data_IF_903741192435
#
_entry.id   IF_903741192435
#
_cell.length_a   1.000
_cell.length_b   1.000
_cell.length_c   1.000
_cell.angle_alpha   90.00
_cell.angle_beta   90.00
_cell.angle_gamma   90.00
#
_symmetry.space_group_name_H-M   'P 1'
#
loop_
_entity.id
_entity.type
_entity.pdbx_description
1 polymer ?
#
# COMPACT_ATOMS: atom_id res chain seq x y z
N UNK A 1 7.51 -16.19 -5.59
CA UNK A 1 7.15 -17.78 -5.64
C UNK A 1 7.88 -18.53 -5.59
N UNK A 2 7.48 -19.40 -4.81
CA UNK A 2 8.70 -20.91 -4.60
C UNK A 2 7.60 -21.76 -4.83
N UNK A 3 8.66 -23.18 -6.22
CA UNK A 3 7.87 -24.17 -6.16
C UNK A 3 8.62 -25.03 -4.94
N UNK A 4 7.53 -26.11 -4.58
CA UNK A 4 7.48 -27.12 -3.53
C UNK A 4 7.75 -28.44 -4.42
N UNK A 5 8.56 -29.82 -4.02
CA UNK A 5 9.19 -30.85 -4.66
C UNK A 5 7.62 -31.37 -4.70
N UNK A 6 6.19 -31.30 -4.31
CA UNK A 6 5.06 -32.24 -4.98
C UNK A 6 3.96 -31.41 -5.66
N UNK A 7 4.66 -30.56 -6.54
CA UNK A 7 3.86 -29.58 -7.74
C UNK A 7 2.96 -28.92 -7.52
N UNK A 8 3.24 -28.17 -5.54
CA UNK A 8 2.41 -27.25 -5.22
C UNK A 8 3.45 -25.66 -5.09
N UNK A 9 2.72 -24.80 -4.85
CA UNK A 9 3.80 -23.61 -4.98
C UNK A 9 2.99 -22.55 -4.08
N UNK A 10 3.87 -22.08 -3.26
CA UNK A 10 3.53 -21.25 -2.25
C UNK A 10 3.42 -19.61 -3.09
N UNK A 11 2.98 -18.91 -3.73
CA UNK A 11 2.66 -17.21 -3.61
C UNK A 11 1.98 -16.46 -3.09
N UNK A 12 3.14 -15.36 -2.90
CA UNK A 12 2.69 -13.99 -1.46
C UNK A 12 2.86 -12.70 -2.52
N UNK A 13 1.53 -12.28 -2.26
CA UNK A 13 1.27 -10.97 -2.17
C UNK A 13 0.76 -9.68 -1.34
N UNK A 14 2.25 -9.41 -0.30
CA UNK A 14 2.79 -9.09 0.88
C UNK A 14 3.13 -7.11 0.37
N UNK A 15 2.70 -7.04 -0.24
CA UNK A 15 2.64 -5.50 -0.68
C UNK A 15 1.99 -4.44 -1.50
N UNK A 16 1.58 -3.49 -1.87
CA UNK A 16 1.11 -2.86 -2.94
C UNK A 16 0.57 -3.56 -4.10
N UNK A 17 -0.80 -3.52 -4.96
CA UNK A 17 -0.63 -3.70 -6.36
C UNK A 17 -0.38 -3.09 -7.30
N UNK A 18 1.03 -2.85 -7.91
CA UNK A 18 1.20 -2.27 -9.38
C UNK A 18 2.52 -1.73 -9.17
N UNK A 19 2.78 -0.36 -9.47
CA UNK A 19 4.08 0.12 -9.70
C UNK A 19 5.38 0.21 -8.37
N UNK A 20 4.62 0.16 -7.60
CA UNK A 20 5.26 0.38 -6.09
C UNK A 20 5.70 -1.26 -5.35
N UNK A 21 4.79 -2.00 -5.99
CA UNK A 21 4.81 -3.27 -5.00
C UNK A 21 5.09 -4.40 -6.41
N UNK A 22 4.17 -4.84 -6.40
CA UNK A 22 3.69 -6.13 -6.83
C UNK A 22 3.14 -6.02 -8.89
N UNK A 23 4.05 -5.73 -9.69
CA UNK A 23 3.04 -5.79 -11.15
C UNK A 23 2.63 -6.94 -11.74
N UNK A 24 1.35 -6.96 -12.74
CA UNK A 24 1.35 -7.43 -13.25
C UNK A 24 1.59 -8.22 -14.05
N UNK A 25 2.88 -7.83 -15.04
CA UNK A 25 4.26 -8.39 -15.42
C UNK A 25 4.82 -8.96 -14.98
N UNK A 26 5.37 -8.56 -13.64
CA UNK A 26 6.47 -9.65 -12.80
C UNK A 26 5.39 -10.53 -12.23
N UNK A 27 4.48 -10.45 -11.82
CA UNK A 27 3.27 -12.01 -11.09
C UNK A 27 3.53 -12.97 -12.24
N UNK A 28 2.87 -12.28 -13.58
CA UNK A 28 2.08 -13.52 -14.38
C UNK A 28 3.78 -14.21 -14.90
N UNK A 29 4.77 -13.28 -15.18
CA UNK A 29 6.10 -13.95 -15.48
C UNK A 29 6.51 -14.93 -14.71
N UNK A 30 6.62 -14.98 -13.35
CA UNK A 30 6.90 -15.57 -12.11
C UNK A 30 6.02 -16.83 -12.06
N UNK A 31 4.55 -16.91 -12.18
CA UNK A 31 3.97 -17.32 -12.46
C UNK A 31 4.03 -18.80 -13.28
N UNK A 32 4.34 -17.92 -14.57
CA UNK A 32 4.25 -19.00 -15.39
C UNK A 32 5.93 -19.80 -15.39
N UNK A 33 6.97 -18.97 -14.75
CA UNK A 33 8.33 -19.83 -14.38
C UNK A 33 7.87 -21.05 -13.26
N UNK A 34 6.69 -21.34 -12.92
CA UNK A 34 6.68 -22.20 -12.13
C UNK A 34 6.62 -23.29 -12.55
N UNK A 35 5.87 -23.44 -14.07
CA UNK A 35 5.72 -25.16 -14.37
C UNK A 35 4.61 -25.43 -14.56
N UNK A 36 3.94 -26.55 -14.57
CA UNK A 36 3.13 -27.65 -14.28
C UNK A 36 2.42 -27.89 -12.90
N UNK A 37 2.65 -26.60 -12.14
CA UNK A 37 1.85 -27.03 -10.76
C UNK A 37 0.27 -27.22 -10.81
N UNK A 38 0.13 -27.83 -9.43
CA UNK A 38 -1.73 -28.63 -9.86
C UNK A 38 -1.91 -27.75 -8.29
N UNK A 39 -1.07 -26.90 -8.11
CA UNK A 39 -1.63 -26.82 -6.39
C UNK A 39 -1.34 -25.30 -6.04
N UNK A 40 -1.40 -23.99 -5.83
CA UNK A 40 -1.13 -22.66 -5.40
C UNK A 40 -1.86 -22.31 -3.77
N UNK A 41 -0.88 -22.45 -2.96
CA UNK A 41 -0.98 -21.74 -1.66
C UNK A 41 -1.25 -20.08 -1.86
N UNK A 42 -1.46 -19.60 -1.95
CA UNK A 42 -1.64 -18.20 -2.21
C UNK A 42 -2.16 -17.36 -0.81
N UNK A 43 -1.14 -16.69 -0.40
CA UNK A 43 -1.07 -15.97 0.57
C UNK A 43 -1.03 -14.24 0.25
N UNK A 44 -1.85 -13.51 1.45
CA UNK A 44 -2.29 -12.30 0.82
C UNK A 44 -2.12 -11.35 1.76
N UNK A 45 -1.41 -10.33 2.32
CA UNK A 45 -1.43 -9.33 3.09
C UNK A 45 -0.99 -7.80 2.21
N UNK A 46 -2.26 -7.23 1.83
CA UNK A 46 -1.97 -5.51 1.19
C UNK A 46 -3.15 -4.91 1.18
N UNK A 47 -2.62 -3.93 1.15
CA UNK A 47 -3.92 -2.69 1.10
C UNK A 47 -4.83 -2.78 -0.24
N UNK A 48 -4.14 -3.56 -1.24
CA UNK A 48 -4.59 -3.15 -2.32
C UNK A 48 -3.54 -2.02 -3.63
N UNK A 49 -4.49 -2.43 -4.98
CA UNK A 49 -3.59 -0.94 -5.41
C UNK A 49 -4.04 -0.48 -6.72
N UNK A 50 -3.27 -0.97 -7.49
CA UNK A 50 -4.14 -0.23 -9.16
C UNK A 50 -4.73 -1.43 -9.60
N UNK A 51 -5.81 -1.13 -10.09
CA UNK A 51 -6.94 -1.98 -10.50
C UNK A 51 -6.59 -2.86 -11.71
N UNK A 52 -5.91 -2.13 -12.75
CA UNK A 52 -5.93 -2.66 -14.13
C UNK A 52 -4.81 -3.92 -14.44
N UNK A 53 -3.69 -3.38 -12.91
CA UNK A 53 -3.09 -4.53 -12.39
C UNK A 53 -3.22 -6.17 -11.58
N UNK A 54 -4.15 -5.34 -10.84
CA UNK A 54 -5.13 -5.91 -10.23
C UNK A 54 -5.77 -7.21 -10.91
N UNK A 55 -6.86 -7.09 -11.95
CA UNK A 55 -7.08 -7.75 -12.41
C UNK A 55 -6.60 -8.81 -13.44
N UNK A 56 -5.33 -8.21 -13.59
CA UNK A 56 -4.99 -8.89 -14.81
C UNK A 56 -3.93 -10.21 -13.62
N UNK A 57 -3.62 -9.83 -12.60
CA UNK A 57 -3.17 -10.73 -11.59
C UNK A 57 -4.41 -11.41 -11.45
N UNK A 58 -5.61 -11.16 -10.97
CA UNK A 58 -7.00 -12.06 -10.90
C UNK A 58 -7.07 -13.02 -12.03
N UNK A 59 -6.64 -12.79 -13.32
CA UNK A 59 -7.64 -13.15 -14.74
C UNK A 59 -6.33 -14.14 -14.88
N UNK A 60 -5.17 -14.27 -14.83
CA UNK A 60 -3.83 -14.70 -15.02
C UNK A 60 -3.83 -16.25 -13.64
N UNK A 61 -4.31 -15.86 -12.32
CA UNK A 61 -4.74 -16.72 -11.44
C UNK A 61 -6.01 -17.71 -11.92
N UNK A 62 -7.31 -17.24 -12.07
CA UNK A 62 -8.03 -17.28 -12.74
C UNK A 62 -8.03 -18.70 -13.83
N UNK A 63 -7.42 -18.10 -14.68
CA UNK A 63 -6.90 -18.92 -16.09
C UNK A 63 -5.86 -20.19 -15.47
N UNK A 64 -5.33 -19.96 -14.54
CA UNK A 64 -4.68 -21.14 -14.29
C UNK A 64 -5.26 -22.20 -14.11
N UNK A 65 -4.73 -23.55 -14.07
CA UNK A 65 -5.38 -24.71 -13.93
C UNK A 65 -4.86 -25.51 -12.88
N UNK A 66 -4.24 -25.35 -11.85
CA UNK A 66 -4.09 -25.47 -10.38
C UNK A 66 -5.27 -25.08 -9.65
N UNK A 67 -5.20 -25.64 -8.51
CA UNK A 67 -6.00 -25.73 -7.53
C UNK A 67 -5.66 -24.43 -6.73
N UNK A 68 -6.28 -23.51 -6.38
CA UNK A 68 -6.09 -22.32 -5.57
C UNK A 68 -6.42 -22.43 -4.44
N UNK A 69 -5.66 -22.36 -3.11
CA UNK A 69 -6.51 -21.92 -1.84
C UNK A 69 -5.53 -20.59 -1.10
N UNK A 70 -6.43 -19.73 -1.30
CA UNK A 70 -5.81 -18.52 -0.56
C UNK A 70 -6.13 -18.57 0.90
N UNK A 71 -4.88 -18.01 1.78
CA UNK A 71 -4.69 -17.58 2.96
C UNK A 71 -4.64 -16.11 3.47
N UNK A 72 -5.51 -15.46 3.54
CA UNK A 72 -5.47 -14.19 4.42
C UNK A 72 -4.72 -14.45 6.10
N UNK A 73 -3.71 -13.55 5.46
CA UNK A 73 -2.55 -13.53 6.23
C UNK A 73 -2.22 -12.19 7.38
N UNK A 74 -2.98 -11.43 7.06
CA UNK A 74 -3.21 -9.77 8.02
C UNK A 74 -4.33 -9.17 7.36
N UNK A 75 -4.20 -8.72 6.20
CA UNK A 75 -4.83 -7.54 5.47
C UNK A 75 -5.40 -7.95 3.51
N UNK A 76 -6.46 -7.92 3.46
CA UNK A 76 -6.94 -7.75 1.62
C UNK A 76 -7.60 -7.10 1.80
N UNK A 77 -7.17 -6.06 1.36
CA UNK A 77 -8.47 -4.93 1.25
C UNK A 77 -8.08 -4.46 -0.45
N UNK A 78 -9.55 -3.63 -0.91
CA UNK A 78 -9.43 -3.15 -2.18
C UNK A 78 -9.03 -4.09 -3.04
N UNK A 79 -8.24 -3.62 -3.91
CA UNK A 79 -7.91 -4.76 -5.27
C UNK A 79 -7.35 -6.26 -4.63
N UNK A 80 -6.77 -6.20 -3.41
CA UNK A 80 -5.96 -7.54 -3.07
C UNK A 80 -7.39 -8.65 -2.47
N UNK A 81 -8.36 -7.89 -2.16
CA UNK A 81 -9.95 -9.17 -1.86
C UNK A 81 -10.42 -9.24 -2.96
N UNK A 82 -10.50 -8.33 -4.34
CA UNK A 82 -10.88 -9.40 -5.37
C UNK A 82 -10.09 -10.34 -5.80
N UNK A 83 -8.47 -10.40 -5.45
CA UNK A 83 -7.87 -11.05 -5.92
C UNK A 83 -7.68 -12.54 -5.28
N UNK A 84 -8.66 -12.23 -3.65
CA UNK A 84 -8.67 -13.38 -2.47
C UNK A 84 -9.98 -14.18 -3.80
N UNK A 85 -10.91 -13.59 -4.15
CA UNK A 85 -12.25 -13.95 -4.72
C UNK A 85 -11.71 -15.44 -5.65
N UNK A 86 -10.44 -15.40 -5.83
CA UNK A 86 -9.77 -16.87 -6.85
C UNK A 86 -10.05 -17.92 -6.21
N UNK A 87 -9.96 -18.14 -4.49
CA UNK A 87 -9.64 -18.94 -4.02
C UNK A 87 -10.90 -19.43 -3.80
N UNK A 88 -10.92 -21.46 -3.37
CA UNK A 88 -11.63 -22.14 -3.41
C UNK A 88 -10.97 -23.26 -2.45
N UNK A 89 -10.55 -23.39 -1.25
CA UNK A 89 -10.87 -22.25 -0.10
C UNK A 89 -10.50 -21.00 -0.29
N UNK A 90 -11.32 -19.92 0.22
CA UNK A 90 -10.06 -18.66 1.45
C UNK A 90 -10.35 -19.16 2.79
N UNK A 91 -9.30 -18.78 3.15
CA UNK A 91 -9.14 -19.08 4.74
C UNK A 91 -8.73 -18.07 5.75
N UNK A 92 -9.07 -17.58 6.81
CA UNK A 92 -9.29 -16.20 6.99
C UNK A 92 -8.54 -16.67 8.48
N UNK A 93 -7.58 -16.50 9.30
CA UNK A 93 -7.79 -16.42 10.65
C UNK A 93 -8.33 -15.23 11.81
N UNK A 94 -8.67 -15.33 12.71
CA UNK A 94 -10.42 -14.62 13.50
C UNK A 94 -9.36 -13.07 13.78
N UNK A 95 -8.48 -13.09 13.25
CA UNK A 95 -7.38 -11.41 13.78
C UNK A 95 -7.52 -10.79 12.17
N UNK A 96 -7.49 -11.37 10.93
CA UNK A 96 -7.03 -10.89 10.00
C UNK A 96 -8.60 -10.28 9.24
N UNK A 97 -8.04 -9.28 8.11
CA UNK A 97 -9.32 -8.30 7.83
C UNK A 97 -9.21 -8.30 6.32
N UNK A 98 -10.56 -8.31 5.87
CA UNK A 98 -10.85 -7.96 4.53
C UNK A 98 -11.39 -6.88 4.20
N UNK A 99 -10.76 -5.64 2.93
CA UNK A 99 -11.70 -4.77 3.15
C UNK A 99 -12.25 -4.52 1.10
N UNK A 100 -13.63 -3.82 1.41
CA UNK A 100 -14.15 -3.97 -0.19
C UNK A 100 -14.30 -2.82 -0.21
N UNK A 101 -14.20 -1.35 -1.23
CA UNK A 101 -14.60 -0.49 -1.48
C UNK A 101 -14.84 0.02 -3.24
N UNK A 102 -15.47 1.34 -3.85
CA UNK A 102 -15.50 1.65 -5.32
C UNK A 102 -14.16 1.84 -5.77
N UNK A 103 -13.92 1.49 -7.03
CA UNK A 103 -12.78 2.07 -7.39
C UNK A 103 -12.82 3.26 -7.43
N UNK A 104 -11.31 4.04 -7.11
CA UNK A 104 -11.42 5.32 -7.12
C UNK A 104 -10.29 5.93 -7.34
N UNK A 105 -10.11 7.57 -7.34
CA UNK A 105 -8.82 7.96 -8.37
C UNK A 105 -9.14 9.82 -8.55
N UNK A 106 -8.36 10.01 -9.51
CA UNK A 106 -8.34 11.84 -9.46
C UNK A 106 -8.25 11.25 -11.08
N UNK A 107 -9.23 12.94 -11.71
CA UNK A 107 -8.92 13.14 -12.84
C UNK A 107 -9.20 14.87 -12.74
N UNK A 108 -8.29 15.66 -13.93
CA UNK A 108 -8.41 16.81 -13.95
C UNK A 108 -9.43 17.07 -15.46
N UNK A 109 -9.72 18.42 -15.36
CA UNK A 109 -9.80 18.68 -16.69
C UNK A 109 -11.23 19.63 -16.48
N UNK A 110 -12.05 19.69 -17.86
CA UNK A 110 -12.85 20.56 -17.53
C UNK A 110 -14.77 18.90 -16.96
N UNK A 111 -15.49 19.69 -16.89
CA UNK A 111 -17.14 19.61 -16.41
C UNK A 111 -17.34 17.96 -17.42
N UNK A 112 -17.01 18.17 -18.74
CA UNK A 112 -17.31 17.04 -19.57
C UNK A 112 -16.47 15.73 -18.89
N UNK A 113 -14.88 16.22 -19.27
CA UNK A 113 -13.69 15.30 -18.15
C UNK A 113 -13.99 14.59 -17.24
N UNK A 114 -14.81 15.66 -16.22
CA UNK A 114 -15.18 14.59 -14.96
C UNK A 114 -16.34 13.74 -15.14
N UNK A 115 -17.43 13.76 -15.79
CA UNK A 115 -18.52 12.70 -16.19
C UNK A 115 -17.87 11.83 -16.55
N UNK A 116 -16.99 12.10 -17.80
CA UNK A 116 -16.09 11.12 -18.76
C UNK A 116 -15.14 9.85 -17.16
N UNK A 117 -14.69 10.47 -16.58
CA UNK A 117 -14.30 10.11 -15.33
C UNK A 117 -15.37 8.82 -14.46
N UNK A 118 -15.87 9.70 -13.92
CA UNK A 118 -17.10 9.45 -13.18
C UNK A 118 -17.68 8.00 -14.15
N UNK A 119 -18.07 8.27 -15.03
CA UNK A 119 -18.47 6.79 -16.03
C UNK A 119 -17.95 5.68 -16.18
N UNK A 120 -16.48 5.91 -16.43
CA UNK A 120 -15.16 5.23 -15.69
C UNK A 120 -15.14 4.26 -14.70
N UNK A 121 -15.14 5.38 -13.78
CA UNK A 121 -15.01 4.34 -12.15
C UNK A 121 -16.35 3.29 -12.04
N UNK A 122 -17.44 3.89 -12.50
CA UNK A 122 -18.93 3.37 -12.39
C UNK A 122 -18.41 1.84 -13.95
N UNK A 123 -18.33 2.44 -14.66
CA UNK A 123 -17.51 0.40 -15.63
C UNK A 123 -16.83 -0.11 -14.70
N UNK A 124 -15.43 0.61 -14.29
CA UNK A 124 -14.73 -0.08 -13.52
C UNK A 124 -15.63 -1.23 -12.34
N UNK A 125 -16.04 -0.52 -11.67
CA UNK A 125 -17.04 -1.10 -10.65
C UNK A 125 -17.45 -2.40 -10.90
N UNK A 126 -18.56 -2.40 -12.40
CA UNK A 126 -19.25 -2.96 -12.98
C UNK A 126 -18.59 -4.56 -13.53
N UNK A 127 -17.30 -4.37 -13.61
CA UNK A 127 -16.46 -5.47 -14.26
C UNK A 127 -15.52 -6.13 -12.92
N UNK A 128 -15.86 -5.49 -11.56
CA UNK A 128 -15.26 -5.73 -10.21
C UNK A 128 -16.26 -6.72 -9.57
N UNK A 129 -17.18 -6.25 -9.59
CA UNK A 129 -18.41 -6.78 -8.90
C UNK A 129 -18.90 -8.38 -8.90
N UNK A 130 -18.82 -8.98 -10.37
CA UNK A 130 -18.94 -10.34 -10.57
C UNK A 130 -17.82 -11.22 -9.70
N UNK A 131 -16.82 -10.42 -9.50
CA UNK A 131 -15.91 -11.74 -8.99
C UNK A 131 -16.38 -11.67 -7.16
N UNK A 132 -16.83 -10.71 -7.06
CA UNK A 132 -17.56 -11.28 -5.35
C UNK A 132 -18.84 -11.78 -5.43
N UNK A 133 -19.65 -11.36 -6.24
CA UNK A 133 -20.70 -11.93 -6.56
C UNK A 133 -20.31 -13.40 -7.04
N UNK A 134 -19.86 -13.78 -7.87
CA UNK A 134 -19.40 -15.40 -7.85
C UNK A 134 -19.38 -16.00 -6.88
N UNK A 135 -18.40 -15.41 -5.67
CA UNK A 135 -18.19 -16.18 -4.41
C UNK A 135 -19.07 -16.13 -3.27
N UNK A 136 -19.53 -15.45 -3.20
CA UNK A 136 -20.42 -14.73 -2.21
C UNK A 136 -21.81 -15.08 -2.06
N UNK A 137 -22.35 -15.44 -3.57
CA UNK A 137 -23.41 -15.83 -4.12
C UNK A 137 -24.71 -14.55 -3.76
N UNK A 138 -23.70 -13.28 -3.50
CA UNK A 138 -24.74 -12.27 -3.35
C UNK A 138 -25.73 -11.83 -4.66
N UNK A 139 -26.17 -10.99 -4.47
CA UNK A 139 -26.89 -9.84 -5.75
C UNK A 139 -26.02 -8.75 -5.88
N UNK A 140 -25.82 -8.19 -7.36
CA UNK A 140 -24.85 -7.32 -7.41
C UNK A 140 -25.23 -5.93 -7.09
N UNK A 141 -26.69 -5.69 -6.66
CA UNK A 141 -26.53 -4.54 -6.00
C UNK A 141 -26.34 -4.92 -4.48
N UNK A 142 -26.14 -6.08 -4.00
CA UNK A 142 -26.41 -6.37 -2.11
C UNK A 142 -24.01 -5.97 -1.96
N UNK A 143 -23.65 -6.69 -3.23
CA UNK A 143 -22.06 -6.01 -3.31
C UNK A 143 -21.64 -4.65 -3.86
N UNK A 144 -22.93 -4.00 -4.66
CA UNK A 144 -22.36 -2.61 -5.02
C UNK A 144 -22.70 -1.49 -3.72
N UNK A 145 -23.56 -2.22 -2.49
CA UNK A 145 -24.21 -1.57 -1.56
C UNK A 145 -23.34 -1.53 -0.48
N UNK A 146 -22.56 -3.01 -0.53
CA UNK A 146 -20.97 -2.80 0.04
C UNK A 146 -19.96 -2.43 -0.14
N UNK A 147 -19.86 -1.93 -1.47
CA UNK A 147 -18.62 -1.16 -2.01
C UNK A 147 -18.51 0.45 -1.49
N UNK A 148 -20.28 0.51 -1.42
CA UNK A 148 -20.04 1.62 -1.73
C UNK A 148 -20.47 2.25 0.06
N UNK A 149 -20.28 1.38 0.68
CA UNK A 149 -20.09 1.72 2.18
C UNK A 149 -18.79 1.61 2.86
N UNK A 150 -17.60 1.29 1.74
CA UNK A 150 -16.40 0.95 2.60
C UNK A 150 -16.79 -0.17 3.23
N UNK A 151 -16.89 -1.23 3.22
CA UNK A 151 -16.92 -2.07 4.16
C UNK A 151 -16.01 -2.80 4.59
N UNK A 152 -16.00 -2.99 6.09
CA UNK A 152 -14.31 -4.03 6.44
C UNK A 152 -15.39 -5.18 7.06
N UNK A 153 -14.62 -6.02 7.40
CA UNK A 153 -14.91 -7.27 7.71
C UNK A 153 -13.98 -8.14 8.41
N UNK A 154 -13.89 -8.81 9.67
CA UNK A 154 -13.13 -9.72 9.95
C UNK A 154 -13.43 -10.84 9.34
N UNK A 155 -12.91 -12.20 10.18
CA UNK A 155 -12.32 -13.48 9.55
C UNK A 155 -14.09 -14.17 9.50
N UNK A 156 -14.93 -13.46 10.87
CA UNK A 156 -15.94 -14.74 11.02
C UNK A 156 -17.17 -13.62 10.29
N UNK A 157 -17.20 -12.70 10.29
CA UNK A 157 -17.95 -11.73 9.32
C UNK A 157 -17.32 -12.11 7.71
N UNK A 158 -16.84 -12.04 7.44
CA UNK A 158 -16.21 -12.62 6.09
C UNK A 158 -16.71 -14.22 5.63
N UNK A 159 -16.62 -15.32 6.86
CA UNK A 159 -17.58 -16.23 6.53
C UNK A 159 -19.18 -15.96 6.19
N UNK A 160 -19.13 -15.17 7.31
CA UNK A 160 -20.65 -15.00 7.35
C UNK A 160 -21.36 -14.19 6.07
N UNK A 161 -20.30 -13.29 5.54
CA UNK A 161 -21.09 -13.12 4.00
C UNK A 161 -20.76 -13.87 2.87
N UNK A 162 -20.06 -15.08 3.06
CA UNK A 162 -19.73 -15.57 1.91
C UNK A 162 -17.97 -15.58 1.38
N UNK A 163 -17.51 -14.23 1.99
CA UNK A 163 -16.04 -13.99 1.26
C UNK A 163 -14.69 -14.75 1.99
N UNK A 164 -15.02 -15.13 2.73
CA UNK A 164 -13.99 -16.88 3.12
C UNK A 164 -15.06 -18.05 3.50
N UNK A 165 -14.58 -19.34 3.22
CA UNK A 165 -14.78 -20.43 3.16
C UNK A 165 -14.30 -21.58 4.57
N UNK A 166 -13.36 -20.57 5.06
CA UNK A 166 -13.07 -21.26 6.95
C UNK A 166 -12.67 -19.80 7.59
N UNK A 167 -12.64 -20.03 8.65
CA UNK A 167 -12.18 -19.38 9.92
C UNK A 167 -11.09 -20.28 10.68
N UNK A 168 -10.30 -19.88 10.97
CA UNK A 168 -9.14 -20.34 12.25
C UNK A 168 -8.43 -19.69 12.84
N UNK A 169 -7.76 -20.11 13.81
CA UNK A 169 -7.98 -19.64 15.42
C UNK A 169 -6.90 -18.42 15.32
N UNK A 170 -6.96 -17.51 15.86
CA UNK A 170 -5.80 -16.36 15.77
C UNK A 170 -4.56 -16.65 15.79
N UNK A 171 -3.46 -16.28 14.57
CA UNK A 171 -2.17 -16.15 14.29
C UNK A 171 -1.57 -14.86 15.08
N UNK A 172 -0.78 -15.10 16.00
CA UNK A 172 0.14 -13.94 16.42
C UNK A 172 0.72 -13.15 15.28
N UNK A 173 0.25 -12.11 15.35
CA UNK A 173 0.20 -10.80 14.54
C UNK A 173 1.48 -10.50 13.76
N UNK A 174 1.63 -10.59 12.93
CA UNK A 174 3.41 -10.86 12.12
C UNK A 174 3.92 -10.39 11.08
N UNK A 175 2.80 -9.19 11.01
CA UNK A 175 3.12 -8.07 9.44
C UNK A 175 2.32 -6.86 9.86
N UNK A 176 3.28 -5.89 10.02
CA UNK A 176 3.48 -4.89 9.76
C UNK A 176 3.22 -4.16 8.29
N UNK A 177 1.90 -3.74 7.93
CA UNK A 177 1.75 -3.24 6.47
C UNK A 177 2.37 -1.65 6.66
N UNK A 178 3.27 -1.28 5.83
CA UNK A 178 3.76 -0.32 5.98
C UNK A 178 3.35 0.67 4.32
N UNK A 179 2.30 0.74 4.16
CA UNK A 179 1.54 1.41 3.17
C UNK A 179 1.08 2.78 3.41
N UNK A 180 1.48 3.66 2.79
CA UNK A 180 1.14 5.00 2.65
C UNK A 180 -0.82 4.85 2.26
N UNK A 181 -0.95 3.74 1.20
CA UNK A 181 -3.08 3.58 0.68
C UNK A 181 -3.64 3.46 1.63
N UNK A 182 -2.74 2.63 3.13
CA UNK A 182 -3.54 2.53 4.24
C UNK A 182 -4.30 3.61 4.83
N UNK A 183 -3.80 5.12 4.49
CA UNK A 183 -4.42 6.23 4.96
C UNK A 183 -5.87 6.61 4.08
N UNK A 184 -5.82 6.67 2.69
CA UNK A 184 -6.79 6.53 1.94
C UNK A 184 -7.44 6.06 2.33
N UNK A 185 -8.13 5.41 3.33
CA UNK A 185 -9.20 4.61 3.49
C UNK A 185 -10.04 5.21 4.68
N UNK A 186 -11.51 5.65 4.50
CA UNK A 186 -12.34 6.44 4.76
C UNK A 186 -12.81 5.65 6.09
N UNK A 187 -13.22 4.58 6.32
CA UNK A 187 -13.99 3.96 7.17
C UNK A 187 -13.48 2.90 8.03
N UNK A 188 -12.00 3.04 8.01
CA UNK A 188 -10.78 2.41 8.39
C UNK A 188 -11.50 2.31 10.30
N UNK A 189 -11.59 1.20 10.57
CA UNK A 189 -11.50 0.99 11.97
C UNK A 189 -10.36 1.59 12.82
N UNK A 190 -10.61 2.39 14.15
CA UNK A 190 -9.70 2.64 15.19
C UNK A 190 -8.46 1.18 15.68
N UNK A 191 -9.33 0.28 15.83
CA UNK A 191 -8.34 -1.18 16.18
C UNK A 191 -7.47 -1.26 15.23
N UNK A 192 -7.62 -1.12 13.71
CA UNK A 192 -6.63 -1.36 12.79
C UNK A 192 -5.38 -0.35 12.59
N UNK A 193 -6.39 0.81 12.23
CA UNK A 193 -5.04 2.56 12.45
C UNK A 193 -4.80 2.29 13.43
N UNK A 194 -4.86 1.41 14.49
CA UNK A 194 -3.71 1.77 15.86
C UNK A 194 -2.63 0.47 15.52
N UNK A 195 -3.07 -0.45 14.90
CA UNK A 195 -1.78 -2.01 14.66
C UNK A 195 -0.85 -1.51 13.60
N UNK A 196 -1.15 -0.75 12.81
CA UNK A 196 -0.41 -0.36 11.70
C UNK A 196 -0.01 0.98 11.57
N UNK A 197 -0.35 1.65 12.25
CA UNK A 197 0.44 2.78 12.79
C UNK A 197 1.52 2.68 13.85
N UNK A 198 3.05 2.85 13.83
CA UNK A 198 3.88 2.42 14.72
C UNK A 198 3.77 3.35 15.85
N UNK A 199 3.72 3.24 16.92
CA UNK A 199 3.52 3.76 18.16
C UNK A 199 4.39 4.91 18.19
N UNK A 200 3.70 5.94 17.55
CA UNK A 200 3.95 7.11 17.36
C UNK A 200 4.44 7.82 19.63
N UNK A 201 5.73 7.15 19.44
CA UNK A 201 6.58 7.24 20.99
C UNK A 201 6.57 9.40 21.78
N UNK A 202 5.00 9.66 21.65
CA UNK A 202 4.28 10.78 22.32
C UNK A 202 4.88 10.29 24.23
N UNK A 203 6.13 10.20 24.47
CA UNK A 203 6.31 11.18 25.66
C UNK A 203 6.29 12.40 25.94
N UNK A 204 4.54 12.88 25.45
CA UNK A 204 4.58 13.51 26.75
C UNK A 204 4.40 13.57 28.18
N UNK A 205 5.48 14.06 28.66
CA UNK A 205 5.46 14.16 29.80
C UNK A 205 4.24 15.24 30.22
N UNK A 206 3.17 14.89 30.91
CA UNK A 206 2.33 15.75 31.30
C UNK A 206 2.87 16.30 32.60
N UNK A 207 2.96 17.79 32.81
CA UNK A 207 3.96 18.88 34.06
C UNK A 207 3.35 18.32 35.40
N UNK A 208 3.71 17.15 35.61
CA UNK A 208 3.78 16.88 37.43
C UNK A 208 4.10 18.14 37.97
N UNK A 209 2.92 18.84 38.91
CA UNK A 209 3.25 19.65 40.25
C UNK A 209 4.88 19.12 41.03
N UNK A 210 5.43 20.09 41.87
CA UNK A 210 6.51 19.62 42.60
C UNK A 210 6.15 19.28 43.43
N UNK A 211 6.52 17.86 44.28
CA UNK A 211 6.37 17.74 46.17
C UNK A 211 8.22 17.58 46.26
N UNK A 212 7.73 18.48 47.62
CA UNK A 212 9.41 18.01 47.96
C UNK A 212 9.99 17.16 48.21
N UNK A 213 11.58 16.70 48.11
CA UNK A 213 12.30 15.75 48.15
C UNK A 213 13.07 15.86 49.52
N UNK A 214 13.01 14.51 50.00
CA UNK A 214 13.80 14.60 51.24
C UNK A 214 15.59 14.08 51.03
N UNK A 215 16.13 14.80 50.93
CA UNK A 215 17.27 13.90 50.28
C UNK A 215 18.06 12.95 50.63
N UNK A 216 18.67 11.95 49.66
CA UNK A 216 19.52 10.58 50.12
C UNK A 216 20.47 10.69 49.31
N UNK A 217 21.68 10.57 49.81
CA UNK A 217 22.84 11.09 48.88
C UNK A 217 23.08 9.42 48.19
N UNK A 218 23.26 9.43 47.05
CA UNK A 218 24.02 8.10 46.48
C UNK A 218 24.92 8.71 45.03
N UNK A 219 25.82 8.03 45.21
CA UNK A 219 27.37 8.29 44.21
C UNK A 219 27.12 8.03 42.62
N UNK A 220 27.41 8.23 42.43
CA UNK A 220 27.03 8.18 39.96
C UNK A 220 27.86 6.85 39.89
N UNK A 221 27.13 5.73 39.62
CA UNK A 221 27.55 4.87 38.59
C UNK A 221 28.15 5.24 37.51
N UNK A 222 28.87 4.50 36.61
CA UNK A 222 29.62 5.17 35.29
C UNK A 222 28.43 4.60 34.65
N UNK A 223 28.11 5.27 33.28
CA UNK A 223 27.25 5.24 32.05
C UNK A 223 27.87 4.20 31.57
N UNK A 224 27.05 3.46 30.68
CA UNK A 224 27.55 2.06 30.26
C UNK A 224 27.86 2.97 28.89
N UNK A 225 28.72 2.31 28.38
CA UNK A 225 29.12 2.61 26.78
C UNK A 225 28.21 2.32 25.76
N UNK A 226 27.76 1.26 26.07
CA UNK A 226 26.76 0.61 24.76
C UNK A 226 25.67 0.96 24.33
N UNK A 227 25.29 2.24 25.70
CA UNK A 227 23.95 3.46 24.78
C UNK A 227 24.48 4.41 23.71
N UNK A 228 25.69 4.74 23.75
CA UNK A 228 26.35 5.23 22.91
C UNK A 228 26.43 4.98 21.38
N UNK A 229 27.18 3.46 21.82
CA UNK A 229 27.41 3.21 20.25
C UNK A 229 25.76 2.67 19.79
N UNK A 230 24.67 2.46 20.07
CA UNK A 230 23.58 2.15 19.87
C UNK A 230 22.82 3.63 18.81
N UNK A 231 22.82 4.71 20.12
CA UNK A 231 22.80 5.96 19.40
C UNK A 231 23.44 6.37 17.93
N UNK A 232 24.58 6.29 17.84
CA UNK A 232 25.30 6.53 16.55
C UNK A 232 25.01 5.43 15.92
N UNK A 233 24.54 4.58 15.46
CA UNK A 233 24.00 3.13 14.58
C UNK A 233 23.04 3.57 14.33
N UNK A 234 21.98 4.41 14.89
CA UNK A 234 20.80 5.10 14.51
C UNK A 234 20.53 5.93 13.72
N UNK A 235 22.01 7.33 14.65
CA UNK A 235 21.90 8.34 13.81
C UNK A 235 22.32 8.14 12.19
N UNK A 236 23.29 7.32 12.05
CA UNK A 236 23.84 6.66 11.17
C UNK A 236 22.93 5.74 9.77
N UNK A 237 22.04 5.18 10.31
CA UNK A 237 20.92 4.62 9.67
C UNK A 237 20.33 5.68 9.05
N UNK A 238 19.38 6.62 10.35
CA UNK A 238 18.47 7.27 9.62
C UNK A 238 18.92 8.61 8.11
N UNK A 239 20.57 9.20 8.36
CA UNK A 239 21.34 9.73 7.54
C UNK A 239 21.34 8.90 6.29
N UNK A 240 21.43 7.78 6.08
CA UNK A 240 21.65 6.41 5.02
C UNK A 240 20.27 6.87 4.60
N UNK A 241 19.65 6.65 5.17
CA UNK A 241 18.49 6.29 4.58
C UNK A 241 17.50 8.30 3.90
N UNK A 242 18.15 9.25 4.14
CA UNK A 242 17.44 10.55 4.33
C UNK A 242 18.35 10.60 2.78
N UNK A 243 19.71 10.17 2.52
CA UNK A 243 20.45 10.23 1.47
C UNK A 243 19.92 9.83 0.04
N UNK A 244 19.67 8.33 0.43
CA UNK A 244 19.34 7.16 -0.45
C UNK A 244 17.23 8.35 -1.12
N UNK A 245 16.46 8.50 -0.29
CA UNK A 245 15.75 9.08 0.05
C UNK A 245 15.55 10.23 -1.11
N UNK A 246 16.90 11.17 -1.31
CA UNK A 246 17.07 12.28 -1.93
C UNK A 246 17.65 12.10 -2.83
N UNK A 247 18.47 10.84 -3.05
CA UNK A 247 18.86 10.19 -4.51
C UNK A 247 17.81 9.77 -5.29
N UNK A 248 16.81 8.61 -4.63
CA UNK A 248 15.72 8.64 -5.41
C UNK A 248 14.40 9.58 -6.01
N UNK A 249 14.79 10.70 -5.15
CA UNK A 249 13.53 11.65 -5.74
C UNK A 249 14.72 12.03 -6.71
N UNK A 250 15.98 12.14 -7.01
CA UNK A 250 16.32 13.02 -8.07
C UNK A 250 17.07 12.11 -9.39
N UNK A 251 17.17 11.11 -8.82
CA UNK A 251 16.80 9.84 -10.03
C UNK A 251 15.70 9.98 -11.44
N UNK A 252 14.80 9.98 -11.23
CA UNK A 252 13.72 10.02 -11.75
C UNK A 252 13.83 11.54 -12.86
N UNK A 253 14.88 12.34 -13.07
CA UNK A 253 14.90 13.40 -13.82
C UNK A 253 16.48 13.42 -14.31
N UNK A 254 16.87 12.24 -14.74
CA UNK A 254 18.22 12.14 -15.46
C UNK A 254 18.95 12.43 -15.57
N UNK A 255 19.77 13.16 -14.45
CA UNK A 255 20.61 13.91 -13.87
C UNK A 255 20.53 15.01 -14.25
N UNK A 256 19.60 15.77 -14.46
CA UNK A 256 19.03 17.09 -14.51
C UNK A 256 19.44 17.94 -13.83
N UNK A 257 19.06 17.71 -12.68
CA UNK A 257 19.66 18.93 -11.35
C UNK A 257 20.37 18.11 -10.13
N UNK A 258 21.45 17.53 -11.04
CA UNK A 258 22.70 17.48 -9.64
C UNK A 258 23.25 18.28 -8.77
N UNK A 259 23.17 19.29 -10.02
CA UNK A 259 23.82 20.46 -8.33
C UNK A 259 22.67 20.45 -7.07
N UNK A 260 21.66 20.54 -6.70
CA UNK A 260 20.58 20.97 -6.23
C UNK A 260 20.44 19.87 -5.53
N UNK A 261 20.74 18.40 -6.49
CA UNK A 261 20.37 17.57 -5.32
C UNK A 261 21.95 17.11 -4.41
N UNK A 262 22.87 17.72 -4.97
CA UNK A 262 24.00 17.60 -4.35
C UNK A 262 24.38 18.32 -2.89
N UNK A 263 23.66 19.94 -3.41
CA UNK A 263 23.37 20.31 -2.16
C UNK A 263 22.46 20.12 -0.89
N UNK A 264 21.32 19.31 -1.22
CA UNK A 264 20.56 18.96 -0.50
C UNK A 264 20.64 17.65 0.42
N UNK A 265 21.40 16.84 -0.42
CA UNK A 265 22.66 15.83 0.38
C UNK A 265 23.48 16.35 1.24
N UNK A 266 24.58 17.32 1.02
CA UNK A 266 25.53 18.19 1.62
C UNK A 266 25.22 19.16 3.02
N UNK A 267 23.45 19.24 2.85
CA UNK A 267 22.79 19.95 4.18
C UNK A 267 22.43 19.26 5.25
N UNK A 268 22.93 18.81 6.47
CA UNK A 268 22.79 17.93 6.71
C UNK A 268 21.46 18.12 7.55
N UNK A 269 20.35 19.67 7.64
CA UNK A 269 19.26 20.01 8.16
C UNK A 269 18.31 20.03 6.76
N UNK A 270 18.76 19.36 5.35
CA UNK A 270 17.98 19.34 4.33
C UNK A 270 16.66 18.46 4.58
N UNK A 271 15.57 18.26 4.96
CA UNK A 271 15.20 16.83 4.85
C UNK A 271 14.39 16.77 3.48
N UNK A 272 13.85 15.23 3.46
CA UNK A 272 13.35 15.03 1.77
C UNK A 272 12.05 15.96 1.12
N UNK A 273 11.35 16.58 2.51
CA UNK A 273 10.24 17.05 2.08
C UNK A 273 10.83 18.25 1.35
N UNK A 274 12.05 19.37 2.41
CA UNK A 274 12.77 20.12 1.57
C UNK A 274 13.25 19.93 0.04
N UNK A 275 13.82 19.25 -0.23
CA UNK A 275 14.62 19.05 -1.22
C UNK A 275 13.43 18.36 -2.28
N UNK A 276 12.32 18.09 -2.35
CA UNK A 276 11.27 18.13 -2.78
C UNK A 276 10.56 19.16 -3.13
N UNK A 277 11.10 20.05 -2.59
CA UNK A 277 10.09 21.27 -2.73
C UNK A 277 11.43 22.88 -3.16
N UNK A 278 12.74 22.41 -3.20
CA UNK A 278 13.17 23.14 -4.16
C UNK A 278 13.47 22.30 -5.16
N UNK A 279 13.04 21.33 -5.50
CA UNK A 279 13.06 20.25 -6.95
C UNK A 279 12.19 21.31 -7.60
N UNK A 280 10.97 20.94 -7.06
CA UNK A 280 9.51 21.88 -7.47
C UNK A 280 9.67 23.14 -8.18
N UNK A 281 10.30 23.97 -7.41
CA UNK A 281 10.65 25.60 -7.40
C UNK A 281 11.43 25.41 -8.59
N UNK A 282 12.83 24.53 -8.86
CA UNK A 282 13.80 24.79 -9.81
C UNK A 282 12.54 24.20 -11.15
N UNK A 283 12.16 23.11 -11.07
CA UNK A 283 11.62 22.83 -12.27
C UNK A 283 10.32 23.96 -12.68
N UNK A 284 9.71 24.35 -11.47
CA UNK A 284 8.62 25.86 -12.22
C UNK A 284 8.90 26.84 -12.68
N UNK A 285 10.13 26.98 -12.61
CA UNK A 285 10.90 28.03 -12.70
C UNK A 285 10.99 28.26 -14.39
N UNK A 286 10.87 27.10 -15.36
CA UNK A 286 11.16 26.87 -16.70
C UNK A 286 9.74 26.37 -17.86
N UNK A 287 8.63 26.49 -16.55
CA UNK A 287 7.28 26.31 -16.82
C UNK A 287 6.41 27.16 -17.65
N UNK A 288 6.49 27.58 -19.02
CA UNK A 288 5.20 27.98 -19.59
C UNK A 288 4.26 26.86 -19.38
N UNK A 289 2.56 27.53 -19.43
CA UNK A 289 1.51 27.11 -19.70
C UNK A 289 1.28 26.52 -21.12
N UNK A 290 1.52 25.02 -21.21
CA UNK A 290 0.73 24.64 -22.59
C UNK A 290 -0.57 24.29 -22.76
N UNK A 291 -1.28 24.78 -23.19
CA UNK A 291 -2.53 24.49 -24.10
C UNK A 291 -2.67 23.24 -24.49
N UNK A 292 -2.24 22.21 -24.61
CA UNK A 292 -2.87 20.77 -24.97
C UNK A 292 -3.00 20.12 -23.87
N UNK A 293 -4.51 19.76 -24.21
CA UNK A 293 -5.44 18.55 -23.35
C UNK A 293 -4.71 17.68 -23.59
N UNK A 294 -4.42 16.72 -22.12
CA UNK A 294 -3.81 15.76 -21.78
C UNK A 294 -4.97 14.71 -21.70
N UNK A 295 -4.74 13.50 -22.02
CA UNK A 295 -5.62 12.43 -22.24
C UNK A 295 -5.81 12.07 -20.63
N UNK A 296 -6.99 11.96 -20.13
CA UNK A 296 -7.26 11.40 -18.59
C UNK A 296 -6.44 9.90 -18.27
N UNK A 297 -5.40 9.88 -17.32
CA UNK A 297 -5.31 9.18 -17.05
C UNK A 297 -6.19 8.61 -15.12
N UNK A 298 -6.22 7.30 -15.46
CA UNK A 298 -7.07 6.06 -14.31
C UNK A 298 -5.48 6.10 -13.47
N UNK A 299 -5.34 7.30 -12.40
CA UNK A 299 -4.23 6.17 -11.38
C UNK A 299 -5.39 5.64 -9.79
N UNK A 300 -5.39 4.27 -9.65
CA UNK A 300 -5.68 3.79 -8.56
C UNK A 300 -4.09 4.26 -7.49
N UNK A 301 -4.71 6.59 -7.08
CA UNK A 301 -3.24 6.94 -6.83
C UNK A 301 -3.50 6.29 -5.14
N UNK A 302 -2.03 6.69 -4.52
CA UNK A 302 -1.70 6.68 -2.78
C UNK A 302 -1.90 8.05 -2.51
N UNK A 303 -3.00 8.86 -2.77
CA UNK A 303 -3.20 10.02 -2.23
C UNK A 303 -2.15 10.92 -2.19
N UNK A 304 -1.34 10.85 -2.83
CA UNK A 304 0.00 12.36 -3.36
C UNK A 304 -0.42 13.09 -4.21
N UNK A 305 -1.52 13.52 -4.51
CA UNK A 305 -1.78 14.46 -5.18
C UNK A 305 -0.62 14.91 -6.03
N UNK A 306 0.20 16.03 -5.09
CA UNK A 306 1.30 16.68 -5.98
C UNK A 306 2.11 15.80 -7.11
N UNK A 307 2.23 15.02 -6.32
CA UNK A 307 3.77 14.02 -6.68
C UNK A 307 3.02 13.42 -7.84
N UNK A 308 1.72 12.99 -7.78
CA UNK A 308 1.51 12.37 -9.02
C UNK A 308 1.30 13.08 -10.29
N UNK A 309 0.82 14.42 -10.10
CA UNK A 309 -0.03 15.04 -11.35
C UNK A 309 1.62 16.04 -11.68
N UNK A 310 2.82 16.18 -10.82
CA UNK A 310 3.82 16.85 -11.13
C UNK A 310 4.61 15.62 -12.23
N UNK A 311 4.68 14.52 -11.87
CA UNK A 311 4.87 13.21 -12.37
C UNK A 311 4.60 13.04 -13.54
N UNK A 312 3.42 13.38 -14.14
CA UNK A 312 2.30 13.12 -15.68
C UNK A 312 3.24 14.60 -16.10
N UNK A 313 2.96 15.46 -15.72
CA UNK A 313 3.05 17.04 -16.54
C UNK A 313 4.75 16.78 -17.05
N UNK A 314 5.54 16.44 -16.19
CA UNK A 314 6.93 16.02 -16.54
C UNK A 314 7.09 14.89 -17.78
N UNK A 315 6.33 13.64 -17.56
CA UNK A 315 6.63 12.86 -18.37
C UNK A 315 5.69 13.21 -19.94
N UNK A 316 4.87 14.31 -19.38
CA UNK A 316 4.35 14.61 -21.21
C UNK A 316 5.55 15.70 -21.55
N UNK A 317 6.48 16.27 -21.32
CA UNK A 317 7.25 16.99 -22.13
C UNK A 317 8.29 16.46 -22.07
N UNK A 318 8.99 15.75 -21.83
CA UNK A 318 9.86 14.02 -22.14
C UNK A 318 9.85 13.46 -23.77
#
# INVERSE_FOLDING_TARGET
MQASADNEADIYIYDEIGYWGVTARQFVNELKALGDITHINLHINSPGGDVFDGIAIFNALKHHGAAITVHIDGLAASMASVIAMVGNPVIMPENTMMMIHKPWGFAGGDANDMRDYADLLDKVESVLIPAYAEKTGKTTDEIAAMLDDETWMDGKECLAHGFADQVTTSLQAMACIQSKRIEDFEKMPNSIRNMITPPRNTTQREPQQPQPQVAATTTPAPASTSDEATIRAQVLAEQKNRVNAINDLFAMFGGKHHELQNKCIADPECTVAQAKDELLAALGKNATPSNKTTDAHIYAGNGNFVGDGVRQALMARA
#
